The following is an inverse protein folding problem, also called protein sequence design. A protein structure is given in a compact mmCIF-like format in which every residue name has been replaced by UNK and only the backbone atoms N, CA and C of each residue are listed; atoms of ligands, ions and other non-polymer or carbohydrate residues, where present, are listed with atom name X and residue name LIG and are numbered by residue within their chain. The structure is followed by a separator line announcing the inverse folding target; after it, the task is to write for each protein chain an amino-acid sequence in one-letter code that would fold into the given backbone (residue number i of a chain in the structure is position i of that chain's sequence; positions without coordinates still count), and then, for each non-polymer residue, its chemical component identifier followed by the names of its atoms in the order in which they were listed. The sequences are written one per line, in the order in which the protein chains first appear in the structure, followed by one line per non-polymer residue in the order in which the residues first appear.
data_IF_726350649392
#
_entry.id   IF_726350649392
#
_cell.length_a   1.000
_cell.length_b   1.000
_cell.length_c   1.000
_cell.angle_alpha   90.00
_cell.angle_beta   90.00
_cell.angle_gamma   90.00
#
_symmetry.space_group_name_H-M   'P 1'
#
loop_
_entity.id
_entity.type
_entity.pdbx_description
1 polymer ?
#
# COMPACT_ATOMS: atom_id res chain seq x y z
N UNK A 1 22.93 10.47 5.72
CA UNK A 1 22.94 9.45 5.30
C UNK A 1 21.59 8.86 5.42
N UNK A 2 21.76 8.54 6.83
CA UNK A 2 20.28 7.40 7.36
C UNK A 2 19.09 8.57 6.83
N UNK A 3 18.86 9.92 6.60
CA UNK A 3 17.58 10.04 6.67
C UNK A 3 17.60 10.26 5.21
N UNK A 4 18.08 10.29 4.34
CA UNK A 4 17.91 10.05 2.69
C UNK A 4 17.40 8.64 2.39
N UNK A 5 18.07 7.84 3.30
CA UNK A 5 17.84 6.28 3.08
C UNK A 5 16.10 6.50 3.63
N UNK A 6 15.99 6.48 4.60
CA UNK A 6 14.65 6.42 5.64
C UNK A 6 13.67 6.96 4.62
N UNK A 7 13.72 8.05 3.73
CA UNK A 7 12.92 9.03 2.84
C UNK A 7 12.92 8.60 2.01
N UNK A 8 13.94 7.75 0.84
CA UNK A 8 13.66 7.30 -0.07
C UNK A 8 12.64 5.74 -0.17
N UNK A 9 12.96 5.47 0.90
CA UNK A 9 11.87 3.64 1.21
C UNK A 9 10.84 3.85 1.68
N UNK A 10 10.61 5.53 2.22
CA UNK A 10 9.20 5.71 3.02
C UNK A 10 8.44 6.18 1.25
N UNK A 11 9.11 6.89 0.64
CA UNK A 11 9.05 7.65 -1.04
C UNK A 11 8.68 6.18 -1.87
N UNK A 12 9.14 5.44 -1.83
CA UNK A 12 9.14 4.05 -2.24
C UNK A 12 7.79 2.82 -2.00
N UNK A 13 7.41 2.78 -0.62
CA UNK A 13 6.46 2.42 -0.34
C UNK A 13 5.16 3.49 -0.84
N UNK A 14 4.91 4.52 -0.11
CA UNK A 14 4.12 5.40 -1.18
C UNK A 14 3.76 5.16 -2.52
N UNK A 15 4.70 5.47 -3.13
CA UNK A 15 4.67 5.20 -4.68
C UNK A 15 3.70 3.75 -5.01
N UNK A 16 4.17 2.33 -4.15
CA UNK A 16 4.06 1.12 -4.41
C UNK A 16 2.72 1.11 -4.17
N UNK A 17 2.14 1.35 -3.08
CA UNK A 17 1.04 1.42 -2.36
C UNK A 17 0.23 2.21 -3.21
N UNK A 18 0.26 3.60 -3.81
CA UNK A 18 -0.73 4.23 -4.43
C UNK A 18 -1.15 3.31 -6.06
N UNK A 19 0.30 2.44 -6.48
CA UNK A 19 0.21 1.99 -7.77
C UNK A 19 -0.94 0.73 -7.50
N UNK A 20 -0.59 0.08 -6.69
CA UNK A 20 -1.03 -1.16 -6.36
C UNK A 20 -2.57 -0.73 -6.02
N UNK A 21 -2.96 -0.07 -5.88
CA UNK A 21 -4.62 0.37 -5.64
C UNK A 21 -4.98 0.83 -6.93
N UNK A 22 -4.20 1.65 -7.74
CA UNK A 22 -5.03 2.10 -8.66
C UNK A 22 -4.75 0.52 -9.98
N UNK A 23 -3.96 -0.23 -9.67
CA UNK A 23 -4.16 -1.56 -10.53
C UNK A 23 -5.47 -2.23 -10.30
N UNK A 24 -5.69 -2.59 -9.28
CA UNK A 24 -6.89 -3.34 -8.57
C UNK A 24 -7.97 -2.72 -8.92
N UNK A 25 -8.29 -1.02 -9.07
CA UNK A 25 -9.23 -0.35 -9.74
C UNK A 25 -9.99 -0.04 -10.81
N UNK A 26 -8.71 -0.57 -11.81
CA UNK A 26 -8.73 -0.54 -13.26
C UNK A 26 -9.24 -2.28 -13.25
N UNK A 27 -8.69 -3.26 -12.86
CA UNK A 27 -9.35 -4.46 -12.81
C UNK A 27 -10.55 -4.97 -12.27
N UNK A 28 -11.02 -4.18 -10.80
CA UNK A 28 -12.42 -4.03 -10.34
C UNK A 28 -13.58 -3.58 -11.10
N UNK A 29 -13.25 -2.69 -11.61
CA UNK A 29 -14.02 -1.69 -12.54
C UNK A 29 -15.68 -1.86 -13.49
N UNK A 30 -15.32 -3.50 -13.42
CA UNK A 30 -16.52 -4.02 -14.30
C UNK A 30 -17.88 -4.82 -13.54
N UNK A 31 -17.82 -4.42 -11.78
CA UNK A 31 -19.25 -4.95 -10.85
C UNK A 31 -19.40 -3.93 -10.02
N UNK A 32 -20.50 -3.19 -10.89
CA UNK A 32 -20.91 -2.02 -9.50
C UNK A 32 -20.17 -0.59 -9.76
N UNK A 33 -20.71 0.53 -9.95
CA UNK A 33 -21.11 1.44 -9.72
C UNK A 33 -20.64 2.19 -8.49
N UNK A 34 -18.97 2.54 -8.28
CA UNK A 34 -18.76 3.40 -6.83
C UNK A 34 -18.10 2.35 -6.14
N UNK A 35 -17.56 1.17 -6.29
CA UNK A 35 -16.65 0.19 -5.50
C UNK A 35 -15.60 -0.76 -6.07
N UNK A 36 -14.29 -0.29 -5.32
CA UNK A 36 -13.38 -1.20 -5.61
C UNK A 36 -13.28 -2.20 -4.79
N UNK A 37 -13.31 -3.48 -5.83
CA UNK A 37 -12.88 -4.87 -4.78
C UNK A 37 -11.21 -4.82 -4.94
N UNK A 38 -10.80 -4.69 -3.93
CA UNK A 38 -9.12 -4.66 -3.90
C UNK A 38 -9.44 -5.66 -2.69
N UNK A 39 -8.70 -6.34 -3.19
CA UNK A 39 -8.74 -7.57 -2.31
C UNK A 39 -7.25 -7.56 -1.31
N UNK A 40 -7.12 -8.37 0.04
CA UNK A 40 -6.13 -7.65 0.95
C UNK A 40 -4.82 -8.27 -0.04
N UNK A 41 -4.92 -9.73 -0.56
CA UNK A 41 -4.12 -10.59 -1.47
C UNK A 41 -3.59 -9.90 -2.70
N UNK A 42 -4.52 -9.15 -3.20
CA UNK A 42 -4.13 -8.35 -4.45
C UNK A 42 -3.31 -7.51 -4.55
N UNK A 43 -3.89 -6.42 -3.21
CA UNK A 43 -2.96 -5.31 -2.95
C UNK A 43 -1.99 -5.68 -2.03
N UNK A 44 -1.49 -6.83 -1.28
CA UNK A 44 -0.38 -7.15 -0.73
C UNK A 44 0.45 -7.86 -1.71
N UNK A 45 0.34 -8.19 -2.81
CA UNK A 45 1.12 -9.18 -4.02
C UNK A 45 1.68 -7.91 -5.17
N UNK A 46 0.81 -6.58 -5.29
CA UNK A 46 1.08 -5.51 -5.83
C UNK A 46 1.68 -4.64 -5.01
N UNK A 47 1.96 -4.23 -4.01
CA UNK A 47 2.61 -3.46 -3.05
C UNK A 47 3.83 -4.17 -3.40
N UNK A 48 4.09 -5.29 -2.56
CA UNK A 48 5.19 -5.98 -2.57
C UNK A 48 6.52 -6.22 -4.04
N UNK A 49 5.80 -6.47 -5.08
CA UNK A 49 5.78 -6.46 -6.37
C UNK A 49 6.53 -5.26 -6.82
N UNK A 50 6.24 -4.15 -6.37
CA UNK A 50 6.40 -2.85 -6.88
C UNK A 50 7.38 -2.41 -5.83
N UNK A 51 7.18 -2.62 -4.45
CA UNK A 51 8.38 -2.28 -4.08
C UNK A 51 9.50 -2.74 -3.88
N UNK A 52 9.46 -3.95 -4.02
CA UNK A 52 10.83 -4.58 -4.51
C UNK A 52 11.50 -3.97 -5.97
N UNK A 53 10.61 -4.02 -6.98
CA UNK A 53 11.13 -3.64 -7.74
C UNK A 53 11.96 -2.05 -8.22
N UNK A 54 11.06 -1.08 -7.31
CA UNK A 54 11.24 0.55 -7.12
C UNK A 54 12.34 0.51 -6.42
N UNK A 55 12.61 -0.63 -5.19
CA UNK A 55 13.98 -0.40 -4.61
C UNK A 55 15.07 0.10 -4.83
N UNK A 56 15.86 1.32 -5.15
CA UNK A 56 16.89 1.14 -5.31
C UNK A 56 17.92 1.53 -4.66
N UNK A 57 18.62 1.25 -3.15
CA UNK A 57 19.00 0.77 -2.41
C UNK A 57 18.83 -0.25 -1.63
N UNK A 58 20.18 -0.78 -1.41
CA UNK A 58 20.61 -1.80 -0.93
C UNK A 58 20.06 -2.05 0.68
N UNK A 59 19.02 -2.37 0.76
CA UNK A 59 18.45 -3.03 2.00
C UNK A 59 17.71 -4.16 1.76
N UNK A 60 18.58 -5.36 2.99
CA UNK A 60 17.36 -6.64 3.25
C UNK A 60 16.91 -6.29 3.79
N UNK A 61 15.07 -6.67 3.35
CA UNK A 61 14.14 -6.74 3.90
C UNK A 61 13.52 -8.13 4.71
N UNK A 62 13.51 -7.94 6.01
CA UNK A 62 12.65 -8.92 6.99
C UNK A 62 11.41 -9.44 6.76
N UNK A 63 10.49 -8.44 7.02
CA UNK A 63 9.10 -8.27 7.39
C UNK A 63 8.57 -7.35 6.86
N UNK A 64 7.64 -7.94 6.16
CA UNK A 64 6.09 -7.04 5.56
C UNK A 64 4.79 -7.11 6.11
N UNK A 65 4.22 -6.60 6.91
CA UNK A 65 3.24 -6.26 7.34
C UNK A 65 1.69 -5.13 7.30
N UNK A 66 0.78 -5.15 7.18
CA UNK A 66 -0.31 -4.89 6.64
C UNK A 66 -1.27 -4.44 7.61
N UNK A 67 -1.92 -3.31 7.54
CA UNK A 67 -3.19 -3.35 8.62
C UNK A 67 -4.18 -2.43 7.99
N UNK A 68 -5.33 -3.32 7.61
CA UNK A 68 -6.52 -2.87 7.00
C UNK A 68 -7.81 -1.93 8.11
N UNK A 69 -8.28 -1.00 7.51
CA UNK A 69 -9.09 -0.37 8.30
C UNK A 69 -10.02 -0.57 7.24
N UNK A 70 -11.05 -1.51 7.77
CA UNK A 70 -12.78 -1.60 6.68
C UNK A 70 -14.31 -0.83 7.22
N UNK A 71 -14.80 -0.81 6.01
CA UNK A 71 -16.06 -0.09 6.70
C UNK A 71 -17.16 -0.77 7.13
N UNK A 72 -18.13 -0.93 7.01
CA UNK A 72 -19.58 -1.46 7.93
C UNK A 72 -19.61 -2.68 6.65
N UNK A 73 -19.32 -2.31 5.94
CA UNK A 73 -19.61 -3.37 4.95
C UNK A 73 -18.49 -4.43 4.52
N UNK A 74 -17.31 -4.26 5.50
CA UNK A 74 -16.47 -4.97 5.59
C UNK A 74 -15.42 -4.25 3.82
N UNK A 75 -15.25 -2.89 3.41
CA UNK A 75 -14.19 -2.55 2.34
C UNK A 75 -13.48 -1.84 2.73
N UNK A 76 -12.70 -2.08 2.43
CA UNK A 76 -10.89 -1.45 2.41
C UNK A 76 -11.43 -0.24 2.71
N UNK A 77 -11.11 0.62 3.42
CA UNK A 77 -11.58 2.50 3.82
C UNK A 77 -9.45 2.71 4.02
N UNK A 78 -8.88 1.79 4.73
CA UNK A 78 -7.21 2.14 4.61
C UNK A 78 -6.14 1.49 4.89
N UNK A 79 -5.01 1.19 4.35
CA UNK A 79 -4.19 0.67 4.42
C UNK A 79 -3.05 0.77 4.98
N UNK A 80 -2.33 0.27 6.36
CA UNK A 80 -1.24 0.59 6.80
C UNK A 80 -0.17 0.01 6.05
N UNK A 81 0.89 -0.12 5.93
CA UNK A 81 1.94 -0.94 5.54
C UNK A 81 3.46 -0.95 6.54
N UNK A 82 3.66 -1.28 6.95
CA UNK A 82 4.74 -1.55 7.77
C UNK A 82 6.06 -2.48 7.25
N UNK A 83 7.30 -1.75 6.52
CA UNK A 83 8.41 -2.82 6.33
C UNK A 83 9.44 -2.47 7.37
N UNK A 84 9.75 -3.50 7.50
CA UNK A 84 11.15 -3.96 9.12
C UNK A 84 12.35 -4.61 8.10
N UNK A 85 13.54 -3.48 7.99
CA UNK A 85 14.59 -4.71 7.76
C UNK A 85 15.27 -5.29 8.45
N UNK A 86 16.85 -5.69 7.93
CA UNK A 86 17.37 -6.87 8.82
C UNK A 86 18.02 -6.19 10.02
N UNK A 87 18.07 -4.98 10.27
CA UNK A 87 18.64 -3.93 11.50
C UNK A 87 17.27 -3.98 12.75
N UNK A 88 16.46 -4.74 11.98
CA UNK A 88 14.70 -3.80 12.85
C UNK A 88 14.66 -2.49 12.64
N UNK A 89 15.18 -2.05 11.62
CA UNK A 89 14.25 -0.38 11.34
C UNK A 89 13.15 -0.94 10.62
N UNK A 90 12.14 0.24 11.24
CA UNK A 90 11.17 0.40 11.04
C UNK A 90 10.75 1.32 9.96
N UNK A 91 10.07 1.53 8.96
CA UNK A 91 9.47 1.77 7.74
C UNK A 91 8.16 1.63 7.67
N UNK A 92 7.05 3.11 8.19
CA UNK A 92 5.59 2.92 7.60
C UNK A 92 4.86 4.12 6.70
N UNK A 93 3.61 3.78 5.85
CA UNK A 93 2.61 4.71 5.26
C UNK A 93 1.66 4.14 5.93
N UNK A 94 0.55 4.97 5.53
CA UNK A 94 -0.75 4.62 5.42
C UNK A 94 -1.38 5.40 4.36
N UNK A 95 -1.94 4.25 3.57
CA UNK A 95 -2.77 4.73 2.10
C UNK A 95 -4.23 4.55 2.80
N UNK A 96 -4.76 5.76 2.49
CA UNK A 96 -6.71 6.47 2.86
C UNK A 96 -7.10 5.83 0.87
N UNK A 97 -8.01 5.19 1.12
CA UNK A 97 -8.67 5.65 -0.39
C UNK A 97 -9.64 6.91 -0.24
N UNK A 98 -9.18 7.61 -1.11
CA UNK A 98 -9.89 8.84 -1.49
C UNK A 98 -11.50 8.38 -1.80
N UNK A 99 -11.93 7.86 -0.43
CA UNK A 99 -13.38 7.89 -0.53
C UNK A 99 -14.67 9.45 -0.64
N UNK A 100 -14.31 9.85 -2.04
CA UNK A 100 -15.11 10.61 -2.25
C UNK A 100 -16.67 10.25 -1.79
N UNK A 101 -16.52 11.09 0.02
CA UNK A 101 -18.05 11.22 0.53
C UNK A 101 -18.92 12.05 -0.24
N UNK A 102 -19.39 11.21 -1.27
CA UNK A 102 -20.88 11.99 -2.35
C UNK A 102 -22.12 12.48 -0.98
N UNK A 103 -21.80 13.13 -0.49
CA UNK A 103 -22.63 13.96 0.44
C UNK A 103 -24.35 14.19 -0.40
N UNK A 104 -24.79 13.39 -0.66
CA UNK A 104 -26.34 13.54 -1.10
C UNK A 104 -27.07 14.50 -0.31
#
# INVERSE_FOLDING_TARGET
MESFKRDSIILTMIESAKIASIVNLDGSARVEENYVDITDESFEEGFEKLFHKNLSIKVDIKDISYKYLRDQEGKIKAVKVKVTDSNNAEYQTVLKENTTDIKN
#
